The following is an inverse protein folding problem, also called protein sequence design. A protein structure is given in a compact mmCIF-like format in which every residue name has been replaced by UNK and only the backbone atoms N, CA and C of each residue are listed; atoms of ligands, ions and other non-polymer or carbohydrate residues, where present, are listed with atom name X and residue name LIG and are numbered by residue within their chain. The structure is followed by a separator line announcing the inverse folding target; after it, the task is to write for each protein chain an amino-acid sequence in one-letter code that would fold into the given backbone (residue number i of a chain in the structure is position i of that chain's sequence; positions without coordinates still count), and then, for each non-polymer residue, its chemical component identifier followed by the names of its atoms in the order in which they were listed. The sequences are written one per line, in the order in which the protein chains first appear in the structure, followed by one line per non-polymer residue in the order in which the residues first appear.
data_IF_463480701163
#
_entry.id   IF_463480701163
#
_cell.length_a   1.000
_cell.length_b   1.000
_cell.length_c   1.000
_cell.angle_alpha   90.00
_cell.angle_beta   90.00
_cell.angle_gamma   90.00
#
_symmetry.space_group_name_H-M   'P 1'
#
loop_
_entity.id
_entity.type
_entity.pdbx_description
1 polymer ?
#
# COMPACT_ATOMS: atom_id res chain seq x y z
N UNK A 1 2.78 29.02 -7.12
CA UNK A 1 4.37 28.58 -7.07
C UNK A 1 4.01 28.57 -5.45
N UNK A 2 3.98 29.91 -4.79
CA UNK A 2 3.98 29.79 -3.12
C UNK A 2 2.82 28.71 -2.67
N UNK A 3 1.84 28.91 -3.26
CA UNK A 3 0.99 27.98 -2.53
C UNK A 3 1.24 26.15 -2.28
N UNK A 4 1.86 26.13 -3.82
CA UNK A 4 2.62 24.66 -3.68
C UNK A 4 3.59 24.28 -2.84
N UNK A 5 4.62 25.35 -2.55
CA UNK A 5 5.43 25.16 -1.83
C UNK A 5 5.17 24.96 -0.70
N UNK A 6 4.26 25.85 0.04
CA UNK A 6 3.55 25.87 1.79
C UNK A 6 2.86 24.86 1.51
N UNK A 7 2.15 24.18 0.30
CA UNK A 7 1.12 22.61 0.82
C UNK A 7 2.96 21.35 1.02
N UNK A 8 3.27 21.61 -0.03
CA UNK A 8 4.64 20.37 0.45
C UNK A 8 5.10 20.89 1.69
N UNK A 9 5.67 21.64 2.00
CA UNK A 9 6.46 22.46 3.45
C UNK A 9 5.10 21.51 4.69
N UNK A 10 3.75 21.95 4.31
CA UNK A 10 3.03 21.66 5.59
C UNK A 10 2.72 20.09 5.59
N UNK A 11 3.08 19.35 4.19
CA UNK A 11 3.31 17.64 4.30
C UNK A 11 4.42 16.99 4.91
N UNK A 12 5.40 17.73 4.46
CA UNK A 12 7.03 17.49 5.25
C UNK A 12 6.94 17.77 6.28
N UNK A 13 6.35 18.73 6.98
CA UNK A 13 6.46 18.90 8.58
C UNK A 13 5.15 17.98 9.17
N UNK A 14 4.67 17.44 8.74
CA UNK A 14 3.52 16.73 8.78
C UNK A 14 4.44 14.92 8.87
N UNK A 15 4.80 14.96 8.03
CA UNK A 15 5.89 13.30 8.03
C UNK A 15 6.95 13.23 8.75
N UNK A 16 7.43 14.55 8.92
CA UNK A 16 8.73 14.18 9.92
C UNK A 16 8.23 14.39 11.12
N UNK A 17 7.07 14.72 11.71
CA UNK A 17 6.59 14.53 13.36
C UNK A 17 5.58 13.65 13.24
N UNK A 18 5.14 13.45 11.90
CA UNK A 18 4.14 12.02 12.61
C UNK A 18 4.90 10.49 12.80
N UNK A 19 5.81 10.26 11.81
CA UNK A 19 6.19 9.50 11.95
C UNK A 19 7.11 8.59 13.10
N UNK A 20 7.79 9.44 13.97
CA UNK A 20 8.53 9.69 14.86
C UNK A 20 7.71 9.57 16.02
N UNK A 21 6.79 9.79 16.45
CA UNK A 21 5.97 9.48 17.02
C UNK A 21 4.77 8.29 16.76
N UNK A 22 4.80 8.18 15.72
CA UNK A 22 3.78 6.20 14.92
C UNK A 22 4.88 5.25 15.46
N UNK A 23 6.30 5.57 14.97
CA UNK A 23 7.27 4.56 15.39
C UNK A 23 7.75 4.24 17.10
N UNK A 24 6.97 5.40 18.12
CA UNK A 24 7.45 5.05 19.26
C UNK A 24 6.04 4.55 19.81
N UNK A 25 5.09 4.26 19.31
CA UNK A 25 3.57 3.38 19.57
C UNK A 25 4.40 2.12 18.70
N UNK A 26 5.00 1.69 18.01
CA UNK A 26 4.85 0.67 17.48
C UNK A 26 4.10 0.58 15.98
N UNK A 27 3.60 1.21 15.65
CA UNK A 27 3.11 1.56 14.49
C UNK A 27 4.11 2.03 13.08
N UNK A 28 4.15 1.46 12.21
CA UNK A 28 5.12 1.74 10.98
C UNK A 28 4.49 3.22 10.34
N UNK A 29 5.91 3.40 9.86
CA UNK A 29 5.74 5.14 8.85
C UNK A 29 4.62 5.12 8.42
N UNK A 30 4.42 3.92 7.18
CA UNK A 30 3.02 3.79 6.62
C UNK A 30 1.78 4.55 7.38
N UNK A 31 1.41 4.23 8.73
CA UNK A 31 0.28 4.41 9.50
C UNK A 31 0.31 5.84 9.88
N UNK A 32 1.67 6.26 10.73
CA UNK A 32 2.40 7.53 10.36
C UNK A 32 1.66 8.80 9.53
N UNK A 33 2.30 8.58 8.43
CA UNK A 33 1.68 9.24 7.05
C UNK A 33 -0.15 9.52 6.97
N UNK A 34 -0.68 8.03 7.32
CA UNK A 34 -2.07 8.16 7.22
C UNK A 34 -2.87 9.04 8.52
N UNK A 35 -1.98 8.62 9.28
CA UNK A 35 -2.57 9.35 10.64
C UNK A 35 -2.71 11.14 10.36
N UNK A 36 -1.26 11.79 10.15
CA UNK A 36 -1.10 13.06 9.72
C UNK A 36 -1.75 13.51 8.97
N UNK A 37 -1.86 12.73 7.64
CA UNK A 37 -3.20 12.98 6.35
C UNK A 37 -4.52 13.26 6.92
N UNK A 38 -4.92 12.30 7.56
CA UNK A 38 -6.17 12.88 8.47
C UNK A 38 -6.26 13.47 9.11
N UNK A 39 -5.13 13.87 9.84
CA UNK A 39 -5.36 15.36 11.52
C UNK A 39 -5.24 16.35 10.27
N UNK A 40 -3.97 16.53 8.84
CA UNK A 40 -3.86 17.41 8.10
C UNK A 40 -5.24 17.96 7.59
N UNK A 41 -5.89 17.17 7.05
CA UNK A 41 -7.16 17.03 6.59
C UNK A 41 -8.08 18.86 6.36
N UNK A 42 -8.91 18.65 7.40
CA UNK A 42 -9.41 19.58 7.61
C UNK A 42 -8.88 20.68 7.46
N UNK A 43 -7.68 21.58 8.21
CA UNK A 43 -6.62 22.33 7.44
C UNK A 43 -6.04 22.87 6.01
N UNK A 44 -6.21 21.52 5.07
CA UNK A 44 -6.27 21.67 3.91
C UNK A 44 -7.62 22.07 2.95
N UNK A 45 -8.68 21.38 3.94
CA UNK A 45 -9.84 22.12 3.95
C UNK A 45 -10.42 23.49 4.33
N UNK A 46 -9.52 24.22 5.05
CA UNK A 46 -9.57 25.78 5.18
C UNK A 46 -8.83 26.35 4.14
N UNK A 47 -8.00 25.95 3.82
CA UNK A 47 -6.78 26.37 3.03
C UNK A 47 -6.93 26.37 1.36
N UNK A 48 -8.45 25.82 1.27
CA UNK A 48 -8.98 25.63 -0.18
C UNK A 48 -7.79 24.91 -1.40
N UNK A 49 -7.25 23.98 -1.09
CA UNK A 49 -6.62 23.10 -1.44
C UNK A 49 -7.08 22.23 -2.01
N UNK A 50 -6.78 22.12 -3.69
CA UNK A 50 -7.86 21.17 -4.04
C UNK A 50 -6.85 19.75 -4.28
N UNK A 51 -7.80 19.11 -3.21
CA UNK A 51 -6.99 17.64 -3.26
C UNK A 51 -7.01 16.70 -4.62
N UNK A 52 -7.67 16.94 -5.46
CA UNK A 52 -7.51 16.07 -6.97
C UNK A 52 -6.16 16.63 -7.40
N UNK A 53 -5.82 17.66 -7.46
CA UNK A 53 -4.31 18.00 -7.60
C UNK A 53 -2.86 17.53 -6.52
N UNK A 54 -3.45 17.16 -5.52
CA UNK A 54 -2.57 16.50 -4.86
C UNK A 54 -2.50 15.21 -4.87
N UNK A 55 -3.36 14.69 -5.57
CA UNK A 55 -3.64 13.23 -5.46
C UNK A 55 -2.76 13.01 -6.95
N UNK A 56 -2.99 13.40 -7.88
CA UNK A 56 -2.25 13.28 -9.56
C UNK A 56 -0.89 13.63 -8.94
N UNK A 57 -0.27 14.54 -8.11
CA UNK A 57 1.00 14.96 -7.68
C UNK A 57 1.67 13.44 -6.98
N UNK A 58 0.42 12.62 -6.16
CA UNK A 58 0.77 11.86 -5.39
C UNK A 58 1.09 10.18 -5.95
N UNK A 59 0.39 10.08 -7.37
CA UNK A 59 0.43 9.11 -8.26
C UNK A 59 1.35 8.95 -9.00
N UNK A 60 2.25 10.22 -9.37
CA UNK A 60 3.62 10.57 -9.70
C UNK A 60 4.53 10.13 -8.71
N UNK A 61 4.57 10.28 -7.13
CA UNK A 61 5.69 9.82 -6.36
C UNK A 61 5.08 7.99 -6.19
N UNK A 62 3.78 7.30 -6.08
CA UNK A 62 3.60 6.00 -6.38
C UNK A 62 4.43 5.80 -7.26
N UNK A 63 4.40 6.20 -9.12
CA UNK A 63 4.83 5.17 -10.03
C UNK A 63 6.72 5.43 -9.90
N UNK A 64 7.30 6.66 -9.56
CA UNK A 64 8.77 6.52 -8.97
C UNK A 64 9.02 5.44 -8.38
N UNK A 65 8.26 5.39 -6.69
CA UNK A 65 8.79 4.84 -6.35
C UNK A 65 8.46 3.11 -6.30
N UNK A 66 6.99 2.65 -7.59
CA UNK A 66 7.59 1.15 -8.44
C UNK A 66 8.28 1.09 -9.18
N UNK A 67 8.55 1.94 -9.70
CA UNK A 67 10.23 2.31 -10.76
C UNK A 67 11.64 1.62 -9.99
N UNK A 68 11.77 2.42 -8.57
CA UNK A 68 12.48 2.02 -7.76
C UNK A 68 12.42 0.68 -7.56
N UNK A 69 11.43 -0.09 -6.92
CA UNK A 69 11.47 -1.00 -6.74
C UNK A 69 11.48 -2.46 -7.71
N UNK A 70 11.49 -1.56 -9.09
CA UNK A 70 11.09 -2.71 -10.06
C UNK A 70 12.47 -3.06 -10.55
N UNK A 71 13.39 -2.07 -10.46
CA UNK A 71 15.00 -1.54 -10.39
C UNK A 71 15.67 -2.99 -9.67
N UNK A 72 15.31 -2.34 -8.54
CA UNK A 72 15.52 -3.91 -7.17
C UNK A 72 15.44 -5.40 -7.69
N UNK A 73 14.56 -5.41 -8.04
CA UNK A 73 14.02 -6.96 -8.41
C UNK A 73 14.96 -7.64 -9.28
N UNK A 74 15.49 -8.41 -8.83
CA UNK A 74 16.50 -9.73 -9.34
C UNK A 74 15.74 -10.95 -10.34
N UNK A 75 15.24 -10.86 -11.51
CA UNK A 75 14.82 -11.80 -12.78
C UNK A 75 15.03 -13.46 -12.15
N UNK A 76 16.03 -13.23 -11.54
CA UNK A 76 16.80 -14.49 -11.06
C UNK A 76 16.26 -14.88 -9.80
N UNK A 77 15.70 -14.16 -8.96
CA UNK A 77 15.59 -14.84 -7.84
C UNK A 77 14.11 -14.82 -7.79
N UNK A 78 13.25 -13.87 -8.51
CA UNK A 78 12.21 -14.19 -8.93
C UNK A 78 11.84 -16.04 -9.69
N UNK A 79 12.36 -16.20 -10.67
CA UNK A 79 12.40 -17.29 -11.15
C UNK A 79 12.88 -18.72 -10.30
N UNK A 80 13.81 -18.17 -9.56
CA UNK A 80 13.99 -19.56 -8.32
C UNK A 80 12.98 -19.56 -7.11
N UNK A 81 12.29 -18.32 -7.28
CA UNK A 81 10.90 -18.41 -6.00
C UNK A 81 9.80 -18.80 -6.81
N UNK A 82 9.34 -19.09 -8.04
CA UNK A 82 8.12 -19.14 -8.64
C UNK A 82 7.45 -20.30 -8.25
N UNK A 83 7.63 -21.49 -7.72
CA UNK A 83 6.62 -22.69 -6.98
C UNK A 83 6.44 -21.76 -5.89
N UNK A 84 6.92 -20.98 -4.92
CA UNK A 84 6.43 -19.95 -3.96
C UNK A 84 5.11 -18.80 -4.46
N UNK A 85 5.87 -18.53 -5.36
CA UNK A 85 4.93 -17.39 -5.94
C UNK A 85 3.34 -17.66 -6.53
N UNK A 86 3.25 -18.95 -7.34
CA UNK A 86 2.75 -19.60 -7.69
C UNK A 86 1.40 -20.44 -7.30
N UNK A 87 2.43 -21.08 -5.96
CA UNK A 87 1.67 -21.83 -4.77
C UNK A 87 1.19 -21.15 -3.64
N UNK A 88 2.02 -20.13 -3.34
CA UNK A 88 1.61 -19.35 -1.68
C UNK A 88 0.68 -17.95 -2.53
N UNK A 89 0.92 -17.43 -3.29
CA UNK A 89 0.68 -16.16 -3.77
C UNK A 89 -0.90 -16.32 -4.92
N UNK A 90 -0.71 -17.32 -5.52
CA UNK A 90 -1.89 -18.19 -6.24
C UNK A 90 -2.99 -18.20 -5.48
N UNK A 91 -2.42 -19.13 -4.50
CA UNK A 91 -3.50 -19.95 -3.71
C UNK A 91 -4.25 -18.86 -2.37
N UNK A 92 -3.71 -18.14 -2.31
CA UNK A 92 -4.40 -16.69 -1.41
C UNK A 92 -5.13 -15.95 -2.32
N UNK A 93 -4.52 -15.65 -3.58
CA UNK A 93 -5.64 -14.76 -4.47
C UNK A 93 -6.81 -15.27 -4.90
N UNK A 94 -7.21 -16.93 -5.16
CA UNK A 94 -8.33 -17.79 -5.20
C UNK A 94 -8.63 -17.92 -4.21
N UNK A 95 -7.96 -18.34 -2.97
CA UNK A 95 -9.01 -18.67 -1.50
C UNK A 95 -10.16 -17.53 -1.04
N UNK A 96 -9.29 -16.36 -1.27
CA UNK A 96 -9.84 -14.47 -0.43
C UNK A 96 -10.78 -14.63 -1.94
N UNK A 97 -10.75 -14.27 -2.90
CA UNK A 97 -11.81 -14.21 -4.03
C UNK A 97 -12.89 -15.10 -3.94
N UNK A 98 -12.19 -16.44 -3.53
CA UNK A 98 -14.04 -17.52 -2.97
C UNK A 98 -14.33 -17.16 -2.40
N UNK A 99 -13.92 -16.81 -0.87
CA UNK A 99 -14.78 -16.62 0.39
C UNK A 99 -15.48 -15.10 0.45
N UNK A 100 -14.39 -13.89 -0.50
CA UNK A 100 -14.87 -12.78 -0.42
C UNK A 100 -16.41 -12.50 -1.54
N UNK A 101 -16.29 -13.44 -2.67
CA UNK A 101 -17.13 -13.64 -3.59
C UNK A 101 -18.29 -14.36 -3.22
N UNK A 102 -18.09 -15.62 -2.47
CA UNK A 102 -19.17 -16.15 -1.12
C UNK A 102 -20.06 -15.33 -0.62
N UNK A 103 -19.41 -15.03 0.32
CA UNK A 103 -20.01 -13.50 1.17
C UNK A 103 -20.54 -12.73 0.53
N UNK A 104 -20.68 -12.50 -0.11
CA UNK A 104 -20.90 -10.99 -1.32
C UNK A 104 -22.49 -11.76 -2.00
N UNK A 105 -22.26 -13.29 -2.47
CA UNK A 105 -23.12 -13.72 -2.63
C UNK A 105 -24.56 -13.99 -1.84
N UNK A 106 -23.88 -14.23 -1.00
CA UNK A 106 -24.51 -14.62 0.41
C UNK A 106 -25.49 -12.85 0.46
N UNK A 107 -24.56 -12.06 0.43
CA UNK A 107 -25.66 -10.79 0.46
C UNK A 107 -26.54 -9.88 -0.57
N UNK A 108 -26.90 -10.85 -1.44
CA UNK A 108 -28.28 -11.04 -2.65
C UNK A 108 -27.47 -10.24 -3.84
N UNK A 109 -25.66 -9.98 -3.94
CA UNK A 109 -25.27 -9.48 -5.11
C UNK A 109 -25.01 -10.62 -6.39
N UNK A 110 -25.20 -10.07 -7.47
CA UNK A 110 -25.00 -11.28 -8.59
C UNK A 110 -23.79 -11.95 -8.94
N UNK A 111 -23.55 -12.94 -9.23
CA UNK A 111 -22.57 -13.65 -8.98
C UNK A 111 -21.35 -12.81 -9.92
N UNK A 112 -21.13 -12.23 -11.15
CA UNK A 112 -20.31 -11.75 -11.59
C UNK A 112 -19.86 -10.00 -10.44
N UNK A 113 -20.41 -9.82 -10.23
CA UNK A 113 -20.12 -8.54 -9.35
C UNK A 113 -19.51 -9.05 -7.90
N UNK A 114 -20.34 -10.34 -7.78
CA UNK A 114 -19.88 -11.28 -5.84
C UNK A 114 -18.00 -11.43 -6.80
N UNK A 115 -17.90 -12.09 -7.64
CA UNK A 115 -16.27 -12.46 -8.41
C UNK A 115 -15.74 -10.84 -8.73
N UNK A 116 -16.16 -10.45 -9.49
CA UNK A 116 -15.13 -9.10 -9.32
C UNK A 116 -14.73 -8.29 -7.95
N UNK A 117 -16.11 -8.06 -6.58
CA UNK A 117 -15.44 -7.70 -5.50
C UNK A 117 -14.80 -8.50 -5.36
N UNK A 118 -14.36 -10.29 -5.06
CA UNK A 118 -13.83 -10.76 -4.45
C UNK A 118 -12.34 -10.72 -5.13
N UNK A 119 -12.17 -10.60 -6.65
CA UNK A 119 -10.99 -10.43 -6.76
C UNK A 119 -9.96 -9.22 -6.55
N UNK A 120 -10.79 -8.09 -6.84
CA UNK A 120 -10.54 -6.70 -6.26
C UNK A 120 -10.26 -6.48 -4.77
N UNK A 121 -11.01 -7.07 -3.77
CA UNK A 121 -10.54 -7.73 -2.48
C UNK A 121 -9.23 -8.58 -2.08
N UNK A 122 -8.98 -9.33 -2.96
CA UNK A 122 -8.01 -10.36 -2.82
C UNK A 122 -6.51 -9.50 -3.10
N UNK A 123 -6.20 -8.93 -3.67
CA UNK A 123 -5.13 -7.82 -3.72
C UNK A 123 -4.56 -6.96 -2.55
N UNK A 124 -3.29 -7.22 -2.50
CA UNK A 124 -2.76 -6.93 -1.34
C UNK A 124 -2.00 -5.35 -2.06
N UNK A 125 -1.50 -4.66 -1.26
CA UNK A 125 -0.46 -3.37 -1.11
C UNK A 125 0.72 -3.81 -0.75
N UNK A 126 1.56 -4.04 -2.14
CA UNK A 126 2.52 -4.71 -2.40
C UNK A 126 3.78 -3.75 -2.01
N UNK A 127 3.08 -1.81 -2.16
CA UNK A 127 4.57 -1.29 -1.57
C UNK A 127 4.37 -0.71 -0.08
N UNK A 128 3.45 -1.11 0.42
CA UNK A 128 2.94 -0.69 2.05
C UNK A 128 3.69 -1.85 2.89
N UNK A 129 3.59 -3.30 2.53
CA UNK A 129 4.01 -4.67 2.69
C UNK A 129 5.64 -4.34 2.69
N UNK A 130 6.42 -4.13 1.09
CA UNK A 130 7.87 -4.37 1.49
C UNK A 130 7.99 -3.02 2.17
N UNK A 131 8.02 -1.89 2.09
CA UNK A 131 8.66 -1.07 3.19
C UNK A 131 8.33 -1.01 4.63
N UNK A 132 7.27 -1.58 4.93
CA UNK A 132 7.16 -2.24 6.31
C UNK A 132 7.87 -3.38 6.76
N UNK A 133 8.59 -4.16 5.82
CA UNK A 133 9.44 -5.10 5.94
C UNK A 133 10.64 -4.68 5.87
N UNK A 134 11.22 -3.99 5.11
CA UNK A 134 12.24 -3.31 4.83
C UNK A 134 12.89 -2.21 6.04
N UNK A 135 11.73 -1.31 6.62
CA UNK A 135 11.96 -1.11 7.80
C UNK A 135 12.01 -1.72 9.06
N UNK A 136 11.59 -2.82 8.83
CA UNK A 136 11.99 -3.89 10.29
C UNK A 136 12.88 -4.83 10.19
N UNK A 137 13.32 -4.43 9.08
CA UNK A 137 14.67 -5.31 8.24
C UNK A 137 14.59 -6.98 8.55
N UNK A 138 13.17 -7.51 8.06
CA UNK A 138 12.64 -8.61 7.67
C UNK A 138 12.54 -9.16 6.01
N UNK A 139 12.88 -8.06 5.26
CA UNK A 139 12.90 -8.42 3.59
C UNK A 139 13.40 -9.20 3.61
N UNK A 140 15.00 -10.13 3.76
CA UNK A 140 15.77 -10.88 3.97
C UNK A 140 15.62 -12.13 4.76
N UNK A 141 14.61 -12.34 5.61
CA UNK A 141 14.43 -13.86 5.99
C UNK A 141 13.18 -14.41 5.57
N UNK A 142 13.19 -15.63 6.00
CA UNK A 142 12.48 -16.96 5.40
C UNK A 142 10.79 -16.04 4.87
N UNK A 143 10.31 -15.57 6.42
CA UNK A 143 9.13 -14.83 6.69
C UNK A 143 8.68 -13.92 5.90
N UNK A 144 9.88 -12.96 5.61
CA UNK A 144 9.58 -11.83 4.38
C UNK A 144 9.70 -12.34 3.11
N UNK A 145 10.46 -12.99 2.79
CA UNK A 145 10.46 -13.93 1.48
C UNK A 145 8.86 -14.87 1.01
N UNK A 146 8.47 -14.94 2.10
CA UNK A 146 7.20 -15.96 2.22
C UNK A 146 6.05 -14.72 2.19
N UNK A 147 6.29 -13.79 3.01
CA UNK A 147 5.30 -12.36 2.68
C UNK A 147 5.51 -12.08 1.68
N UNK A 148 6.49 -11.47 0.68
CA UNK A 148 6.51 -11.07 -0.93
C UNK A 148 5.86 -12.06 -1.53
N UNK A 149 6.01 -13.45 -1.45
CA UNK A 149 5.37 -14.70 -2.62
C UNK A 149 4.27 -14.57 -2.73
N UNK A 150 3.47 -14.20 -1.39
CA UNK A 150 1.59 -13.63 -1.80
C UNK A 150 1.57 -12.35 -1.44
N UNK A 151 1.73 -11.00 -1.90
CA UNK A 151 1.89 -10.01 -2.41
C UNK A 151 1.40 -9.75 -3.94
#
# INVERSE_FOLDING_TARGET
MTEFLLLAFILLVAGVVSVPIASRFGLGSVLGYLLAGMAIAPLLGFLGVDVVQLQHFAEFGVVMMLFIIGLELEPKLLWAMRKRLIGLGGGQVILTTLIIAGISLLSGNEWRTALAIGMILALSSTAIVLQTLEEKGLLKTQGGEASFSVL
#
